data_IF_975173666559
#
_entry.id   IF_975173666559
#
_cell.length_a   1.000
_cell.length_b   1.000
_cell.length_c   1.000
_cell.angle_alpha   90.00
_cell.angle_beta   90.00
_cell.angle_gamma   90.00
#
_symmetry.space_group_name_H-M   'P 1'
#
loop_
_entity.id
_entity.type
_entity.pdbx_description
1 polymer ?
#
# COMPACT_ATOMS: atom_id res chain seq x y z
N UNK A 1 -0.25 -9.12 -7.22
CA UNK A 1 -0.33 -8.31 -5.65
C UNK A 1 -1.05 -9.34 -5.01
N UNK A 2 -2.27 -9.50 -4.50
CA UNK A 2 -2.85 -10.65 -3.92
C UNK A 2 -2.33 -11.64 -3.03
N UNK A 3 -2.15 -12.59 -4.09
CA UNK A 3 -1.05 -14.03 -3.40
C UNK A 3 0.22 -13.59 -2.91
N UNK A 4 0.60 -12.33 -3.43
CA UNK A 4 2.16 -11.95 -2.37
C UNK A 4 1.66 -11.54 -1.17
N UNK A 5 1.09 -10.63 -1.48
CA UNK A 5 0.26 -9.59 0.15
C UNK A 5 -0.01 -10.70 0.98
N UNK A 6 -0.47 -12.00 0.06
CA UNK A 6 -1.07 -12.91 1.39
C UNK A 6 0.23 -13.28 2.45
N UNK A 7 1.34 -13.99 1.26
CA UNK A 7 2.62 -13.98 1.60
C UNK A 7 3.37 -13.53 3.06
N UNK A 8 2.90 -11.75 2.49
CA UNK A 8 3.59 -11.03 3.45
C UNK A 8 2.59 -10.50 4.78
N UNK A 9 1.30 -11.22 4.91
CA UNK A 9 0.46 -11.60 6.01
C UNK A 9 -0.70 -10.62 5.77
N UNK A 10 -1.35 -10.52 4.80
CA UNK A 10 -2.51 -9.79 4.10
C UNK A 10 -3.64 -10.73 4.26
N UNK A 11 -4.33 -10.81 5.42
CA UNK A 11 -5.41 -11.59 5.86
C UNK A 11 -6.79 -11.30 4.76
N UNK A 12 -6.81 -9.97 4.37
CA UNK A 12 -7.83 -9.30 3.27
C UNK A 12 -7.30 -8.23 2.65
N UNK A 13 -8.58 -8.48 1.62
CA UNK A 13 -8.26 -6.77 0.26
C UNK A 13 -9.22 -6.04 -0.14
N UNK A 14 -9.57 -4.79 0.70
CA UNK A 14 -10.40 -3.96 -0.43
C UNK A 14 -10.17 -3.56 -1.24
N UNK A 15 -11.02 -3.17 -2.21
CA UNK A 15 -10.72 -2.85 -3.65
C UNK A 15 -12.13 -2.33 -3.79
N UNK A 16 -11.78 -0.52 -4.32
CA UNK A 16 -12.85 0.48 -5.19
C UNK A 16 -13.08 0.18 -6.12
N UNK A 17 -13.96 -0.14 -6.90
CA UNK A 17 -13.92 -0.29 -8.23
C UNK A 17 -14.68 0.52 -8.69
N UNK A 18 -14.22 1.51 -9.31
CA UNK A 18 -15.29 2.93 -10.44
C UNK A 18 -14.70 2.01 -11.55
N UNK A 19 -13.83 1.49 -12.14
CA UNK A 19 -13.80 0.45 -13.91
C UNK A 19 -13.24 -0.95 -13.79
N UNK A 20 -13.58 -1.76 -14.06
CA UNK A 20 -12.76 -2.83 -14.17
C UNK A 20 -12.85 -3.77 -15.17
N UNK A 21 -12.43 -4.30 -15.87
CA UNK A 21 -12.07 -5.02 -17.43
C UNK A 21 -12.56 -6.70 -16.87
N UNK A 22 -13.48 -7.56 -17.87
CA UNK A 22 -14.00 -8.46 -17.38
C UNK A 22 -12.89 -9.81 -17.00
N UNK A 23 -12.10 -9.49 -17.12
CA UNK A 23 -10.73 -10.65 -17.24
C UNK A 23 -10.39 -10.26 -15.93
N UNK A 24 -10.30 -9.35 -15.47
CA UNK A 24 -9.87 -8.67 -13.62
C UNK A 24 -10.99 -9.00 -12.65
N UNK A 25 -12.60 -8.95 -12.99
CA UNK A 25 -13.59 -8.64 -12.65
C UNK A 25 -13.77 -10.71 -12.39
N UNK A 26 -13.82 -11.46 -13.18
CA UNK A 26 -13.89 -12.61 -13.02
C UNK A 26 -12.40 -13.18 -11.94
N UNK A 27 -11.27 -12.61 -12.15
CA UNK A 27 -10.29 -13.09 -10.86
C UNK A 27 -10.90 -12.38 -9.76
N UNK A 28 -11.37 -11.32 -9.40
CA UNK A 28 -11.87 -10.89 -8.15
C UNK A 28 -12.77 -11.60 -7.75
N UNK A 29 -14.20 -12.04 -8.11
CA UNK A 29 -15.00 -13.07 -8.01
C UNK A 29 -14.64 -14.29 -7.20
N UNK A 30 -13.30 -14.60 -8.02
CA UNK A 30 -12.76 -15.74 -7.68
C UNK A 30 -12.52 -15.59 -5.89
N UNK A 31 -11.96 -14.95 -5.86
CA UNK A 31 -11.17 -14.19 -4.35
C UNK A 31 -12.26 -13.72 -3.62
N UNK A 32 -13.40 -13.43 -3.84
CA UNK A 32 -14.83 -12.41 -3.27
C UNK A 32 -15.49 -14.00 -2.98
N UNK A 33 -15.62 -14.91 -3.61
CA UNK A 33 -15.80 -16.77 -3.15
C UNK A 33 -14.92 -17.15 -2.08
N UNK A 34 -14.07 -16.93 -1.99
CA UNK A 34 -13.32 -17.08 -1.14
C UNK A 34 -13.38 -16.24 0.24
N UNK A 35 -13.73 -15.30 0.20
CA UNK A 35 -13.38 -14.62 1.35
C UNK A 35 -12.38 -13.29 1.54
N UNK A 36 -11.61 -13.20 0.95
CA UNK A 36 -10.04 -12.76 0.53
C UNK A 36 -10.09 -11.30 0.54
N UNK A 37 -11.52 -11.26 -0.45
CA UNK A 37 -11.48 -9.73 -1.51
C UNK A 37 -12.86 -9.43 -1.31
N UNK A 38 -12.79 -8.06 -0.36
CA UNK A 38 -13.81 -7.14 -0.77
C UNK A 38 -13.87 -5.73 -1.70
N UNK A 39 -14.77 -5.99 -2.97
CA UNK A 39 -15.14 -4.77 -3.63
C UNK A 39 -16.24 -4.26 -3.38
N UNK A 40 -15.65 -3.15 -3.19
CA UNK A 40 -17.02 -1.91 -3.08
C UNK A 40 -16.97 -0.91 -4.57
N UNK A 41 -18.16 -1.17 -5.44
CA UNK A 41 -18.48 -0.17 -6.27
C UNK A 41 -18.08 1.41 -5.85
N UNK A 42 -17.19 2.01 -6.70
CA UNK A 42 -17.06 3.62 -6.62
C UNK A 42 -17.39 4.41 -7.45
N UNK A 43 -18.67 4.65 -7.51
CA UNK A 43 -19.47 5.45 -8.40
C UNK A 43 -19.78 6.69 -7.92
N UNK A 44 -18.55 7.16 -7.69
CA UNK A 44 -18.50 9.04 -7.37
C UNK A 44 -18.79 9.86 -8.71
N UNK A 45 -19.49 10.91 -8.64
CA UNK A 45 -19.37 11.89 -9.30
C UNK A 45 -18.23 12.13 -9.69
N UNK A 46 -17.27 11.45 -10.51
CA UNK A 46 -16.08 12.27 -11.01
C UNK A 46 -16.03 13.42 -11.47
N UNK A 47 -16.98 14.02 -12.57
CA UNK A 47 -17.08 15.34 -12.70
C UNK A 47 -17.99 16.27 -11.87
N UNK A 48 -17.15 17.05 -11.36
CA UNK A 48 -18.09 18.49 -10.52
C UNK A 48 -17.68 19.61 -10.78
N UNK A 49 -18.70 20.55 -10.24
CA UNK A 49 -18.44 21.78 -11.04
C UNK A 49 -17.70 22.44 -10.03
N UNK A 50 -16.62 23.23 -10.24
CA UNK A 50 -15.99 24.28 -9.82
C UNK A 50 -16.40 25.39 -8.83
N UNK A 51 -16.08 25.67 -8.02
CA UNK A 51 -15.74 26.94 -7.30
C UNK A 51 -14.76 27.66 -7.32
N UNK A 52 -14.48 29.12 -8.26
CA UNK A 52 -15.38 29.64 -8.97
C UNK A 52 -15.79 28.82 -10.36
N UNK A 53 -17.17 28.70 -11.03
CA UNK A 53 -17.38 28.31 -11.98
C UNK A 53 -16.39 28.49 -13.26
N UNK A 54 -16.37 26.60 -13.69
CA UNK A 54 -15.33 26.68 -14.66
C UNK A 54 -16.08 25.98 -16.00
N UNK A 55 -16.01 26.36 -17.23
CA UNK A 55 -16.47 25.64 -18.24
C UNK A 55 -16.24 24.23 -18.21
N UNK A 56 -14.99 23.91 -17.88
CA UNK A 56 -14.15 22.63 -17.41
C UNK A 56 -14.64 22.29 -16.56
N UNK A 57 -15.18 21.29 -16.36
CA UNK A 57 -15.60 20.50 -15.01
C UNK A 57 -14.43 20.09 -14.46
N UNK A 58 -14.01 19.57 -13.37
CA UNK A 58 -13.06 19.21 -12.77
C UNK A 58 -13.06 17.76 -12.42
N UNK A 59 -12.11 16.74 -12.74
CA UNK A 59 -12.56 15.53 -12.13
C UNK A 59 -12.38 15.73 -10.48
N UNK A 60 -12.96 14.92 -9.87
CA UNK A 60 -12.70 14.93 -8.22
C UNK A 60 -10.97 14.30 -8.19
N UNK A 61 -9.94 15.12 -7.97
CA UNK A 61 -8.54 14.58 -8.18
C UNK A 61 -8.42 13.12 -7.75
N UNK A 62 -7.90 12.48 -8.91
CA UNK A 62 -7.57 11.15 -8.84
C UNK A 62 -8.87 9.98 -8.27
N UNK A 63 -9.71 10.64 -9.11
CA UNK A 63 -11.32 10.03 -9.33
C UNK A 63 -11.46 9.80 -7.69
N UNK A 64 -11.57 10.51 -6.83
CA UNK A 64 -11.48 10.59 -5.40
C UNK A 64 -11.08 9.83 -4.55
N UNK A 65 -9.90 9.61 -5.08
CA UNK A 65 -9.01 8.24 -4.24
C UNK A 65 -8.61 8.63 -2.71
N UNK A 66 -8.58 10.04 -2.25
CA UNK A 66 -8.76 10.35 -0.56
C UNK A 66 -9.74 10.03 -0.06
N UNK A 67 -11.02 9.89 -1.17
CA UNK A 67 -12.13 9.73 -0.34
C UNK A 67 -12.12 8.22 0.03
N UNK A 68 -11.99 7.23 -0.78
CA UNK A 68 -11.72 5.58 -1.38
C UNK A 68 -10.81 5.36 0.21
N UNK A 69 -9.53 5.68 0.40
CA UNK A 69 -8.72 6.01 1.81
C UNK A 69 -8.94 5.43 2.85
N UNK A 70 -9.79 7.13 2.76
CA UNK A 70 -10.63 7.50 4.79
C UNK A 70 -11.74 6.54 4.65
N UNK A 71 -12.69 6.15 3.49
CA UNK A 71 -13.29 5.18 3.83
C UNK A 71 -13.30 3.93 4.01
N UNK A 72 -11.83 3.39 3.75
CA UNK A 72 -11.39 2.01 4.14
C UNK A 72 -11.22 2.04 5.50
N UNK A 73 -10.15 3.47 5.87
CA UNK A 73 -9.38 3.09 7.24
C UNK A 73 -10.69 3.24 8.27
N UNK A 74 -12.11 4.28 7.74
CA UNK A 74 -12.92 4.03 8.66
C UNK A 74 -13.80 3.05 8.75
N UNK A 75 -14.14 2.09 7.67
CA UNK A 75 -14.63 0.82 7.68
C UNK A 75 -14.24 -0.28 8.37
N UNK A 76 -13.05 -0.29 8.50
CA UNK A 76 -12.24 -1.09 9.16
C UNK A 76 -11.54 -1.00 10.31
N UNK A 77 -12.06 0.01 11.01
CA UNK A 77 -11.35 0.81 12.12
C UNK A 77 -11.21 -0.36 13.07
N UNK A 78 -12.63 -0.57 13.55
CA UNK A 78 -12.78 -2.23 14.26
C UNK A 78 -12.41 -3.10 13.74
N UNK A 79 -12.13 -3.53 12.65
CA UNK A 79 -11.84 -4.98 11.98
C UNK A 79 -11.05 -5.37 11.64
N UNK A 80 -9.69 -4.84 11.31
CA UNK A 80 -8.39 -4.87 10.81
C UNK A 80 -7.45 -4.16 12.25
N UNK A 81 -6.79 -4.97 12.20
CA UNK A 81 -5.11 -4.47 13.51
C UNK A 81 -4.29 -3.52 12.86
N UNK A 82 -4.09 -4.03 11.56
CA UNK A 82 -3.35 -3.08 10.55
C UNK A 82 -4.19 -2.80 9.43
N UNK A 83 -4.24 -1.70 8.55
CA UNK A 83 -4.41 -1.30 7.56
C UNK A 83 -2.92 -1.23 6.49
N UNK A 84 -3.27 -2.04 5.79
CA UNK A 84 -2.05 -1.10 4.36
C UNK A 84 -2.25 -1.09 3.37
N UNK A 85 -2.00 0.52 2.90
CA UNK A 85 -2.16 1.30 2.04
C UNK A 85 -1.40 1.23 1.36
N UNK A 86 -1.24 0.50 -0.45
CA UNK A 86 -0.30 0.37 -1.09
C UNK A 86 -0.82 0.46 -2.91
N UNK A 87 -0.10 0.76 -3.90
CA UNK A 87 -1.14 0.67 -5.14
C UNK A 87 -0.83 -0.97 -5.79
N UNK A 88 -1.47 -0.91 -6.67
CA UNK A 88 -1.22 -2.50 -7.53
C UNK A 88 -0.41 -3.00 -7.67
N UNK A 89 0.78 -1.93 -7.99
CA UNK A 89 1.87 -2.68 -8.91
C UNK A 89 2.94 -2.05 -8.03
N UNK A 90 2.71 -1.83 -6.43
CA UNK A 90 3.68 -1.36 -6.09
C UNK A 90 3.80 -2.36 -4.22
N UNK A 91 4.94 -3.03 -3.67
CA UNK A 91 4.87 -4.12 -2.46
C UNK A 91 5.74 -3.18 -1.86
N UNK A 92 5.53 -3.55 0.00
CA UNK A 92 6.23 -3.45 0.99
C UNK A 92 7.37 -4.44 1.57
N UNK A 93 8.34 -4.84 0.78
CA UNK A 93 8.92 -5.97 0.87
C UNK A 93 9.64 -5.73 2.25
N UNK A 94 9.36 -6.98 3.05
CA UNK A 94 10.22 -6.58 4.57
C UNK A 94 12.11 -7.15 4.02
N UNK A 95 13.30 -6.59 4.80
CA UNK A 95 14.24 -6.81 4.18
C UNK A 95 15.03 -8.07 5.04
N UNK A 96 14.42 -7.18 6.85
CA UNK A 96 15.09 -8.31 7.62
C UNK A 96 14.39 -9.44 7.95
N UNK A 97 13.03 -9.41 7.44
CA UNK A 97 11.45 -9.77 8.27
C UNK A 97 10.62 -10.92 7.69
N UNK A 98 10.41 -11.73 8.16
CA UNK A 98 9.49 -12.60 6.67
C UNK A 98 8.47 -12.40 6.39
N UNK A 99 7.98 -11.43 7.16
CA UNK A 99 6.29 -10.63 7.09
C UNK A 99 6.04 -9.36 7.44
N UNK A 100 4.97 -8.95 7.07
CA UNK A 100 4.42 -7.45 7.81
C UNK A 100 4.55 -7.23 9.82
N UNK A 101 4.08 -8.48 10.07
CA UNK A 101 3.64 -8.89 11.52
C UNK A 101 4.86 -8.81 12.40
N UNK A 102 6.17 -9.72 11.46
CA UNK A 102 7.43 -9.67 12.06
C UNK A 102 8.02 -8.22 12.12
N UNK A 103 8.42 -7.93 11.07
CA UNK A 103 8.32 -6.09 10.91
C UNK A 103 8.10 -5.43 11.99
N UNK A 104 6.94 -5.00 11.99
CA UNK A 104 5.84 -4.32 12.71
C UNK A 104 6.48 -4.63 14.28
N UNK A 105 6.14 -5.98 14.75
CA UNK A 105 7.03 -6.28 16.11
C UNK A 105 8.25 -6.16 16.39
N UNK A 106 9.09 -6.26 15.60
CA UNK A 106 10.49 -6.05 15.42
C UNK A 106 10.88 -4.19 15.55
N UNK A 107 10.19 -3.85 14.67
CA UNK A 107 10.35 -1.95 14.92
C UNK A 107 9.77 -1.67 16.17
N UNK A 108 8.63 -1.94 16.81
CA UNK A 108 8.16 -1.73 17.70
C UNK A 108 8.33 -1.84 19.03
N UNK A 109 9.79 -2.67 19.23
CA UNK A 109 10.99 -2.92 20.36
C UNK A 109 11.36 -1.90 20.38
N UNK A 110 11.35 -1.33 22.13
CA UNK A 110 12.00 -0.32 22.60
C UNK A 110 13.50 -0.15 21.87
N UNK A 111 14.11 0.45 21.59
CA UNK A 111 15.80 0.49 21.72
C UNK A 111 16.57 0.45 23.12
N UNK A 112 17.08 -0.55 22.92
CA UNK A 112 18.42 -1.14 24.16
C UNK A 112 18.52 0.53 25.15
N UNK A 113 18.17 0.66 26.46
CA UNK A 113 18.22 1.66 27.38
C UNK A 113 19.35 2.41 27.10
N UNK A 114 20.69 1.86 26.74
CA UNK A 114 22.01 2.54 26.44
C UNK A 114 21.76 2.97 24.77
N UNK A 115 20.91 2.62 24.60
CA UNK A 115 20.83 3.91 22.79
C UNK A 115 21.19 5.47 22.75
N UNK A 116 22.05 5.96 22.43
CA UNK A 116 22.11 7.70 21.92
C UNK A 116 20.70 7.68 21.54
N UNK A 117 19.91 7.42 20.60
CA UNK A 117 18.56 7.32 20.04
C UNK A 117 17.31 7.33 21.37
N UNK A 118 17.99 6.73 22.62
CA UNK A 118 16.42 6.46 23.42
C UNK A 118 16.15 7.23 24.07
N UNK A 119 16.37 8.75 24.34
CA UNK A 119 16.02 10.21 24.18
C UNK A 119 15.27 10.97 23.48
N UNK A 120 15.17 10.91 21.90
CA UNK A 120 14.96 11.37 21.03
C UNK A 120 13.93 10.82 20.49
N UNK A 121 13.99 9.47 20.86
CA UNK A 121 12.53 8.50 20.42
C UNK A 121 11.25 8.91 21.79
N UNK A 122 12.04 9.67 22.94
CA UNK A 122 11.20 9.10 24.22
C UNK A 122 10.10 10.67 23.95
N UNK A 123 10.24 11.69 22.87
CA UNK A 123 9.39 12.46 22.59
C UNK A 123 8.60 11.85 21.53
N UNK A 124 8.73 11.38 20.19
CA UNK A 124 8.07 10.37 19.12
C UNK A 124 7.20 9.42 19.55
N UNK A 125 6.88 9.63 20.66
CA UNK A 125 6.50 8.25 21.79
C UNK A 125 4.40 7.90 21.02
N UNK A 126 4.21 9.31 20.49
CA UNK A 126 2.48 9.67 20.08
C UNK A 126 2.08 8.81 19.55
N UNK A 127 3.09 8.64 18.38
CA UNK A 127 2.81 7.63 17.08
C UNK A 127 3.22 6.33 16.58
N UNK A 128 3.40 5.26 17.41
CA UNK A 128 4.07 3.92 17.21
C UNK A 128 3.38 2.87 16.48
N UNK A 129 1.98 3.32 16.05
CA UNK A 129 0.99 2.89 15.06
C UNK A 129 1.37 3.13 13.96
N UNK A 130 1.94 3.93 13.27
CA UNK A 130 1.88 4.54 11.86
C UNK A 130 3.58 3.86 10.86
N UNK A 131 3.31 3.27 10.22
CA UNK A 131 4.41 3.14 9.86
C UNK A 131 4.61 3.32 8.06
N UNK A 132 5.33 4.45 8.10
CA UNK A 132 5.50 5.22 6.55
C UNK A 132 6.89 4.63 5.95
N UNK A 133 7.17 4.40 4.91
CA UNK A 133 7.99 3.38 4.33
C UNK A 133 8.39 4.33 3.01
N UNK A 134 9.85 4.43 3.16
CA UNK A 134 10.87 5.41 1.94
C UNK A 134 10.55 4.38 1.20
N UNK A 135 10.65 4.42 -0.01
CA UNK A 135 10.56 3.74 -1.49
C UNK A 135 11.66 4.05 -2.35
N UNK A 136 11.62 2.66 -3.28
CA UNK A 136 13.07 3.09 -4.32
C UNK A 136 11.74 2.08 -5.38
N UNK A 137 12.00 2.75 -6.61
CA UNK A 137 11.14 1.90 -8.04
C UNK A 137 12.08 0.41 -8.54
N UNK A 138 11.37 -0.41 -9.38
CA UNK A 138 12.12 -1.26 -10.44
C UNK A 138 11.64 -0.50 -11.77
N UNK A 139 12.17 0.24 -12.33
CA UNK A 139 11.66 1.23 -13.73
C UNK A 139 11.51 -0.13 -14.98
N UNK A 140 10.27 -0.07 -15.26
CA UNK A 140 9.93 -0.54 -16.65
C UNK A 140 10.58 -0.67 -17.36
N UNK A 141 11.07 0.68 -17.77
CA UNK A 141 11.90 0.59 -19.14
C UNK A 141 13.09 0.53 -18.80
N UNK A 142 13.92 -0.12 -18.17
CA UNK A 142 14.66 -0.56 -17.76
C UNK A 142 15.51 -1.78 -17.86
N UNK A 143 16.60 -2.41 -18.57
CA UNK A 143 16.78 -3.25 -19.30
C UNK A 143 16.69 -4.96 -18.34
N UNK A 144 16.03 -5.65 -19.20
CA UNK A 144 15.64 -7.32 -18.72
C UNK A 144 16.23 -7.97 -17.70
N UNK A 145 15.28 -8.76 -17.09
CA UNK A 145 16.47 -9.44 -16.19
C UNK A 145 17.61 -9.81 -16.19
N UNK A 146 18.51 -10.06 -15.42
CA UNK A 146 19.83 -10.78 -15.25
C UNK A 146 19.01 -12.70 -15.85
N UNK A 147 20.16 -13.44 -16.44
CA UNK A 147 19.49 -14.54 -17.57
C UNK A 147 18.96 -15.56 -15.88
N UNK A 148 19.39 -15.46 -14.75
CA UNK A 148 19.38 -16.26 -14.02
C UNK A 148 17.93 -15.98 -13.07
N UNK A 149 17.33 -15.33 -13.31
CA UNK A 149 16.17 -14.20 -13.18
C UNK A 149 15.10 -14.61 -14.43
N UNK A 150 15.72 -14.37 -15.39
CA UNK A 150 14.46 -14.49 -16.72
C UNK A 150 13.89 -16.34 -16.43
N UNK A 151 14.68 -17.40 -16.13
CA UNK A 151 14.05 -18.69 -16.09
C UNK A 151 13.55 -18.59 -14.54
N UNK A 152 13.67 -17.87 -13.40
CA UNK A 152 12.78 -17.84 -11.88
C UNK A 152 11.38 -16.93 -12.51
N UNK A 153 11.59 -16.02 -13.21
CA UNK A 153 10.21 -15.55 -13.93
C UNK A 153 9.15 -16.16 -14.67
N UNK A 154 10.33 -16.86 -14.99
CA UNK A 154 9.04 -17.84 -16.28
C UNK A 154 8.68 -18.70 -15.80
N UNK A 155 9.34 -19.77 -14.35
CA UNK A 155 9.38 -20.78 -13.78
C UNK A 155 7.91 -20.01 -12.95
N UNK A 156 8.14 -19.17 -12.20
CA UNK A 156 7.21 -18.78 -11.47
C UNK A 156 6.13 -17.94 -11.84
N UNK A 157 5.53 -17.91 -13.07
CA UNK A 157 4.55 -16.99 -14.06
C UNK A 157 5.14 -15.72 -13.23
N UNK A 158 6.00 -14.77 -13.11
CA UNK A 158 5.60 -13.72 -12.43
C UNK A 158 6.05 -12.86 -13.03
N UNK A 159 5.84 -11.44 -13.58
CA UNK A 159 6.09 -10.25 -13.95
C UNK A 159 7.23 -9.30 -12.87
N UNK A 160 6.52 -9.63 -11.70
CA UNK A 160 7.59 -8.48 -10.74
C UNK A 160 8.91 -9.42 -10.42
N UNK A 161 9.09 -10.57 -10.74
CA UNK A 161 10.29 -11.46 -10.14
C UNK A 161 11.31 -10.93 -11.72
N UNK A 162 10.54 -10.69 -12.76
CA UNK A 162 11.64 -10.42 -13.86
C UNK A 162 11.86 -8.31 -13.77
N UNK A 163 11.66 -7.98 -12.72
CA UNK A 163 12.61 -6.55 -12.37
C UNK A 163 13.70 -6.60 -11.53
N UNK A 164 15.10 -6.43 -11.80
CA UNK A 164 15.79 -6.63 -10.70
C UNK A 164 16.91 -5.69 -10.31
N UNK A 165 17.13 -4.05 -11.17
CA UNK A 165 17.39 -3.61 -11.15
C UNK A 165 16.49 -2.36 -10.49
N UNK A 166 16.82 -1.84 -8.99
CA UNK A 166 16.22 -0.60 -8.89
C UNK A 166 16.98 0.55 -8.33
N UNK A 167 16.27 1.36 -8.90
CA UNK A 167 17.18 3.06 -8.08
C UNK A 167 17.91 3.08 -7.01
N UNK A 168 18.86 3.53 -6.76
CA UNK A 168 20.03 3.81 -6.09
C UNK A 168 19.32 4.67 -5.19
N UNK A 169 18.78 5.69 -5.67
CA UNK A 169 18.16 7.01 -4.78
C UNK A 169 16.88 6.17 -4.45
N UNK A 170 16.82 6.70 -2.77
CA UNK A 170 15.52 6.43 -1.36
C UNK A 170 14.69 7.52 -1.53
N UNK A 171 13.59 7.55 -2.08
CA UNK A 171 12.59 8.80 -1.98
C UNK A 171 12.41 8.70 -0.49
N UNK A 172 11.93 10.06 0.54
CA UNK A 172 12.05 10.55 1.53
C UNK A 172 10.86 9.77 1.90
N UNK A 173 10.31 10.19 3.21
CA UNK A 173 9.19 9.55 4.17
C UNK A 173 8.11 10.74 3.35
N UNK A 174 6.92 10.42 3.34
CA UNK A 174 5.73 11.05 2.44
C UNK A 174 6.14 11.84 1.29
N UNK A 175 6.89 11.17 0.25
CA UNK A 175 7.53 10.79 -1.15
C UNK A 175 6.85 9.71 -1.74
N UNK A 176 5.90 9.61 -2.04
CA UNK A 176 5.61 8.08 -2.83
C UNK A 176 5.24 7.26 -1.93
N UNK A 177 5.44 7.52 -0.36
CA UNK A 177 5.58 6.64 0.61
C UNK A 177 4.22 5.51 0.60
N UNK A 178 4.59 4.33 0.88
CA UNK A 178 3.47 3.15 1.26
C UNK A 178 3.00 2.85 2.80
N UNK A 179 2.25 2.98 3.29
CA UNK A 179 1.61 2.83 4.82
C UNK A 179 1.32 2.03 5.46
N UNK A 180 1.53 1.44 6.86
CA UNK A 180 0.89 0.70 7.72
C UNK A 180 0.55 1.47 8.77
N UNK A 181 -0.73 1.21 8.88
CA UNK A 181 -1.19 1.91 10.13
C UNK A 181 -2.66 0.78 10.86
N UNK A 182 -2.19 1.55 12.32
CA UNK A 182 -3.63 1.24 13.03
C UNK A 182 -4.84 1.80 13.25
N UNK A 183 -5.65 1.59 12.21
CA UNK A 183 -7.09 2.57 12.20
C UNK A 183 -8.08 2.68 13.27
N UNK A 184 -7.47 2.14 14.57
CA UNK A 184 -8.12 2.29 16.08
C UNK A 184 -7.28 4.02 16.21
N UNK A 185 -6.24 4.06 15.74
CA UNK A 185 -5.62 5.31 16.01
C UNK A 185 -4.94 6.95 15.21
N UNK A 186 -5.36 5.99 13.87
CA UNK A 186 -5.62 7.22 12.59
C UNK A 186 -6.89 7.78 12.45
N UNK A 187 -6.92 9.34 12.93
CA UNK A 187 -7.93 9.66 12.09
C UNK A 187 -8.27 10.28 10.70
N UNK A 188 -7.37 10.13 9.96
CA UNK A 188 -7.36 10.56 8.62
C UNK A 188 -6.32 9.99 7.80
N UNK A 189 -5.85 9.50 6.74
CA UNK A 189 -4.79 9.01 5.44
C UNK A 189 -5.01 10.39 4.32
N UNK A 190 -3.85 10.38 4.15
CA UNK A 190 -3.58 11.19 2.73
C UNK A 190 -2.91 10.06 2.03
N UNK A 191 -2.79 10.90 0.29
CA UNK A 191 -1.87 10.08 -0.23
C UNK A 191 -0.38 10.02 -0.06
N UNK A 192 0.20 8.85 0.71
CA UNK A 192 1.79 8.89 0.85
C UNK A 192 1.97 9.64 2.02
N UNK A 193 0.71 9.78 2.84
CA UNK A 193 1.35 10.74 4.29
C UNK A 193 -0.39 10.35 5.41
N UNK A 194 0.02 10.53 6.56
CA UNK A 194 -0.71 10.06 7.67
C UNK A 194 -1.01 11.49 8.83
#
# INVERSE_FOLDING_TARGET
>A
MLEFNKILGADRFVFYNYSTGSNVDQVLQKYIKSGDVTVLPWNLPVRVDTWPPSKQPSDVWYFGQLAALNDCLLRNRHRARYIVFSDLDEFIVPLKDSNWTELISRVRKPPPARSPIHLIQRHARKNRDIFIFQCTFFRKEWPRPLPEFETVSSKLKSSVMGYTRRETEILPAGTRSKMIVNPRLVQEVGVHQV
#
